data_IF_037601254449
#
_entry.id   IF_037601254449
#
_cell.length_a   1.000
_cell.length_b   1.000
_cell.length_c   1.000
_cell.angle_alpha   90.00
_cell.angle_beta   90.00
_cell.angle_gamma   90.00
#
_symmetry.space_group_name_H-M   'P 1'
#
loop_
_entity.id
_entity.type
_entity.pdbx_description
1 polymer ?
#
# COMPACT_ATOMS: atom_id res chain seq x y z
N UNK A 1 -1.79 8.91 14.09
CA UNK A 1 -2.61 9.27 13.27
C UNK A 1 -4.38 9.13 13.75
N UNK A 2 -5.18 10.01 14.12
CA UNK A 2 -6.25 9.67 14.55
C UNK A 2 -7.23 9.04 13.47
N UNK A 3 -7.99 8.08 13.97
CA UNK A 3 -9.09 7.21 13.05
C UNK A 3 -9.66 8.21 11.79
N UNK A 4 -10.37 9.35 12.49
CA UNK A 4 -10.87 10.55 11.44
C UNK A 4 -9.84 11.14 10.39
N UNK A 5 -8.72 11.41 11.09
CA UNK A 5 -7.45 11.63 10.43
C UNK A 5 -7.11 10.84 9.52
N UNK A 6 -6.58 8.84 9.60
CA UNK A 6 -6.12 8.18 9.00
C UNK A 6 -7.66 7.91 7.88
N UNK A 7 -8.56 8.26 7.94
CA UNK A 7 -9.78 8.01 7.20
C UNK A 7 -10.30 9.17 5.83
N UNK A 8 -10.09 10.50 6.22
CA UNK A 8 -9.30 11.32 5.83
C UNK A 8 -8.53 10.89 4.76
N UNK A 9 -7.15 11.12 4.94
CA UNK A 9 -5.56 10.73 4.69
C UNK A 9 -5.95 9.76 3.34
N UNK A 10 -6.32 8.21 3.93
CA UNK A 10 -6.69 6.91 2.96
C UNK A 10 -7.89 8.01 1.78
N UNK A 11 -9.12 8.39 2.20
CA UNK A 11 -10.27 8.75 1.64
C UNK A 11 -9.40 10.06 0.48
N UNK A 12 -8.10 10.66 0.35
CA UNK A 12 -7.47 11.15 -0.59
C UNK A 12 -6.50 10.47 -1.89
N UNK A 13 -6.91 9.27 -1.53
CA UNK A 13 -6.15 8.10 -2.34
C UNK A 13 -4.63 8.17 -2.58
N UNK A 14 -3.96 8.25 -1.24
CA UNK A 14 -2.75 8.54 -1.83
C UNK A 14 -1.40 7.61 -2.27
N UNK A 15 -0.49 7.86 -2.49
CA UNK A 15 0.32 7.41 -3.24
C UNK A 15 1.96 7.13 -2.57
N UNK A 16 2.40 5.68 -3.24
CA UNK A 16 3.43 5.22 -2.72
C UNK A 16 4.03 3.93 -3.38
N UNK A 17 3.98 3.35 -2.62
CA UNK A 17 4.95 1.50 -3.27
C UNK A 17 4.00 0.15 -2.29
N UNK A 18 3.89 -0.51 -2.95
CA UNK A 18 3.90 -1.80 -2.50
C UNK A 18 5.14 -2.69 -2.56
N UNK A 19 5.67 -3.13 -1.42
CA UNK A 19 6.40 -4.12 -1.55
C UNK A 19 6.66 -5.23 -1.49
N UNK A 20 6.63 -6.20 -2.20
CA UNK A 20 7.01 -7.47 -2.37
C UNK A 20 8.29 -8.65 -2.41
N UNK A 21 8.38 -9.49 -2.11
CA UNK A 21 9.50 -10.42 -2.40
C UNK A 21 9.56 -11.25 -3.34
N UNK A 22 10.02 -11.11 -4.38
CA UNK A 22 9.56 -12.14 -5.71
C UNK A 22 9.50 -13.64 -5.23
N UNK A 23 9.78 -14.18 -6.43
CA UNK A 23 10.38 -15.78 -6.97
C UNK A 23 11.65 -16.17 -6.42
N UNK A 24 12.76 -14.91 -6.95
CA UNK A 24 14.03 -15.20 -6.61
C UNK A 24 14.56 -14.43 -5.04
N UNK A 25 13.65 -14.27 -4.16
CA UNK A 25 13.86 -13.42 -3.37
C UNK A 25 14.39 -12.34 -2.99
N UNK A 26 13.94 -11.53 -4.32
CA UNK A 26 14.49 -9.76 -4.51
C UNK A 26 13.32 -8.92 -3.71
N UNK A 27 13.94 -8.15 -3.35
CA UNK A 27 12.64 -7.10 -2.71
C UNK A 27 12.37 -6.49 -3.82
N UNK A 28 11.32 -6.30 -4.48
CA UNK A 28 10.43 -5.39 -4.73
C UNK A 28 9.69 -4.09 -4.48
N UNK A 29 10.06 -2.62 -5.34
CA UNK A 29 8.90 -1.49 -4.59
C UNK A 29 8.31 -1.02 -5.74
N UNK A 30 7.12 -1.85 -6.04
CA UNK A 30 6.37 -1.09 -7.09
C UNK A 30 5.65 0.03 -6.83
N UNK A 31 5.15 1.41 -7.57
CA UNK A 31 4.93 2.18 -7.28
C UNK A 31 2.82 1.93 -7.22
N UNK A 32 2.40 2.50 -6.40
CA UNK A 32 1.47 1.86 -5.81
C UNK A 32 0.12 3.28 -5.45
N UNK A 33 -0.98 3.52 -5.46
CA UNK A 33 -2.04 3.81 -5.20
C UNK A 33 -2.85 3.19 -4.30
N UNK A 34 -3.09 3.20 -3.14
CA UNK A 34 -4.57 3.50 -2.27
C UNK A 34 -5.84 4.00 -2.21
N UNK A 35 -6.87 2.99 -3.14
CA UNK A 35 -7.93 3.47 -4.26
C UNK A 35 -9.51 2.84 -3.11
N UNK A 36 -8.98 1.92 -2.34
CA UNK A 36 -10.10 1.87 -1.27
C UNK A 36 -9.62 0.95 0.01
N UNK A 37 -9.94 1.04 1.33
CA UNK A 37 -9.65 0.53 2.53
C UNK A 37 -10.81 0.30 3.66
N UNK A 38 -10.93 -0.46 4.06
CA UNK A 38 -12.00 -0.76 5.24
C UNK A 38 -11.27 -1.74 6.48
N UNK A 39 -9.99 -1.21 7.06
CA UNK A 39 -9.30 -1.47 8.34
C UNK A 39 -8.82 -3.14 7.61
N UNK A 40 -9.82 -3.76 7.27
CA UNK A 40 -9.19 -5.34 6.83
C UNK A 40 -8.77 -5.98 5.58
N UNK A 41 -9.15 -4.74 4.50
CA UNK A 41 -8.86 -4.76 3.45
C UNK A 41 -8.12 -3.49 3.18
N UNK A 42 -7.26 -3.20 1.83
CA UNK A 42 -7.03 -2.24 1.11
C UNK A 42 -6.73 -2.55 -0.45
N UNK A 43 -7.44 -1.76 -1.12
CA UNK A 43 -7.07 -1.91 -2.46
C UNK A 43 -6.42 -1.12 -2.67
N UNK A 44 -5.44 -1.40 -3.42
CA UNK A 44 -4.15 -0.68 -4.68
C UNK A 44 -4.05 -0.89 -5.65
N UNK A 45 -4.10 0.34 -6.72
CA UNK A 45 -3.18 0.03 -8.25
C UNK A 45 -1.92 -0.06 -7.98
N UNK A 46 -1.23 -0.79 -8.78
CA UNK A 46 0.08 -1.01 -9.11
C UNK A 46 0.56 -0.85 -10.57
N UNK A 47 1.53 -0.03 -10.62
CA UNK A 47 2.16 0.30 -11.60
C UNK A 47 3.85 -0.80 -11.65
N UNK A 48 3.55 -0.74 -13.00
CA UNK A 48 4.43 -2.05 -13.42
C UNK A 48 4.75 -2.95 -12.94
N UNK A 49 3.42 -3.56 -12.34
CA UNK A 49 3.67 -5.27 -12.49
C UNK A 49 3.75 -6.31 -13.07
N UNK A 50 5.37 -6.58 -12.87
CA UNK A 50 6.34 -7.40 -13.53
C UNK A 50 5.16 -9.11 -13.27
N UNK A 51 5.43 -9.73 -14.53
CA UNK A 51 4.41 -11.06 -14.26
C UNK A 51 5.11 -12.11 -13.14
N UNK A 52 6.36 -11.72 -12.85
CA UNK A 52 6.88 -13.01 -11.89
C UNK A 52 6.31 -12.67 -10.26
N UNK A 53 6.15 -11.59 -9.79
CA UNK A 53 5.80 -10.97 -8.69
C UNK A 53 4.20 -11.41 -8.97
N UNK A 54 3.22 -11.64 -9.67
CA UNK A 54 1.97 -11.84 -9.76
C UNK A 54 1.52 -12.95 -10.03
N UNK A 55 2.39 -14.32 -9.98
CA UNK A 55 2.64 -15.81 -10.10
C UNK A 55 1.72 -16.87 -9.00
N UNK A 56 2.33 -15.95 -8.03
CA UNK A 56 1.78 -16.68 -6.48
C UNK A 56 0.66 -16.36 -6.22
N UNK A 57 -0.26 -16.99 -5.88
CA UNK A 57 -1.72 -16.65 -5.54
C UNK A 57 -1.86 -15.65 -4.14
N UNK A 58 -1.16 -15.69 -3.24
CA UNK A 58 -0.53 -15.34 -2.27
C UNK A 58 1.09 -14.97 -2.14
N UNK A 59 1.48 -13.77 -1.76
CA UNK A 59 2.10 -12.91 -1.67
C UNK A 59 2.67 -12.06 -0.14
N UNK A 60 3.49 -12.25 0.84
CA UNK A 60 3.41 -11.40 1.79
C UNK A 60 3.76 -10.17 1.03
N UNK A 61 3.10 -8.66 1.41
CA UNK A 61 3.64 -7.58 0.86
C UNK A 61 2.93 -6.35 2.15
N UNK A 62 4.04 -5.27 1.86
CA UNK A 62 3.92 -4.02 2.81
C UNK A 62 3.47 -3.02 1.55
N UNK A 63 2.24 -2.09 2.20
CA UNK A 63 1.95 -0.91 1.35
C UNK A 63 2.71 0.12 2.37
N UNK A 64 3.45 0.90 1.99
CA UNK A 64 3.81 2.71 2.37
C UNK A 64 3.45 3.57 1.46
N UNK A 65 2.40 4.19 1.82
CA UNK A 65 1.23 5.51 1.65
C UNK A 65 1.98 6.61 1.99
N UNK A 66 2.03 7.49 1.52
CA UNK A 66 2.65 8.80 2.30
C UNK A 66 1.77 10.10 1.12
N UNK A 67 1.63 11.89 1.67
CA UNK A 67 1.58 12.63 0.92
C UNK A 67 2.83 13.20 1.99
N UNK A 68 3.02 14.04 0.79
CA UNK A 68 4.65 14.79 1.14
C UNK A 68 4.38 16.43 0.43
N UNK A 69 4.63 16.96 1.12
CA UNK A 69 4.27 18.57 0.54
C UNK A 69 5.29 19.34 0.69
N UNK A 70 5.44 19.20 2.23
CA UNK A 70 6.22 19.80 3.29
C UNK A 70 7.02 18.89 4.39
N UNK A 71 7.57 18.96 4.62
CA UNK A 71 8.34 18.39 5.84
C UNK A 71 7.29 18.20 6.98
N UNK A 72 7.13 19.57 7.86
CA UNK A 72 5.82 19.11 9.01
C UNK A 72 4.86 18.72 8.10
N UNK A 73 4.63 18.38 6.72
CA UNK A 73 2.74 17.86 6.77
C UNK A 73 3.12 16.42 6.43
N UNK A 74 4.30 15.50 6.80
CA UNK A 74 4.56 14.62 5.87
C UNK A 74 3.36 13.64 6.91
N UNK A 75 2.50 12.82 6.18
CA UNK A 75 1.52 11.97 7.07
C UNK A 75 1.29 10.62 5.80
N UNK A 76 1.47 9.65 6.73
CA UNK A 76 1.82 8.32 5.68
C UNK A 76 0.95 6.76 6.62
N UNK A 77 1.03 5.87 6.32
CA UNK A 77 1.03 4.88 6.33
C UNK A 77 1.55 3.68 6.02
N UNK A 78 2.02 2.69 6.97
CA UNK A 78 2.77 1.66 6.38
C UNK A 78 1.72 -0.31 6.76
N UNK A 79 1.23 -0.36 5.72
CA UNK A 79 0.07 -1.45 6.36
C UNK A 79 0.58 -3.00 5.44
N UNK A 80 1.07 -3.75 6.59
CA UNK A 80 1.61 -5.12 6.23
C UNK A 80 0.08 -6.40 5.87
N UNK A 81 0.50 -7.37 4.73
CA UNK A 81 -0.69 -8.07 4.72
C UNK A 81 -0.07 -9.19 3.62
N UNK A 82 -0.90 -9.63 3.61
CA UNK A 82 -1.24 -10.89 2.15
C UNK A 82 -1.92 -10.32 1.05
N UNK A 83 -0.86 -10.10 -0.31
CA UNK A 83 -1.50 -9.47 -1.25
C UNK A 83 -1.96 -10.02 -2.73
N UNK A 84 -3.25 -10.35 -2.86
CA UNK A 84 -4.28 -10.96 -3.89
C UNK A 84 -3.74 -10.07 -5.08
N UNK A 85 -2.84 -10.86 -5.83
CA UNK A 85 -2.71 -10.11 -7.54
C UNK A 85 -4.34 -10.24 -8.49
N UNK A 86 -4.64 -9.08 -9.13
CA UNK A 86 -5.62 -9.59 -9.99
C UNK A 86 -5.15 -10.68 -11.13
N UNK A 87 -5.67 -11.30 -11.59
CA UNK A 87 -6.19 -12.07 -13.18
C UNK A 87 -5.21 -11.23 -14.38
N UNK A 88 -5.42 -9.52 -14.25
CA UNK A 88 -4.88 -8.75 -15.28
C UNK A 88 -3.83 -8.03 -14.77
N UNK A 89 -2.72 -7.15 -15.43
CA UNK A 89 -1.78 -6.22 -15.21
C UNK A 89 -2.27 -5.06 -14.33
N UNK A 90 -3.82 -4.57 -15.11
CA UNK A 90 -3.93 -3.13 -15.07
C UNK A 90 -5.15 -3.01 -13.97
N UNK A 91 -5.58 -4.14 -12.94
CA UNK A 91 -6.78 -4.45 -11.98
C UNK A 91 -5.89 -3.52 -10.97
N UNK A 92 -7.04 -3.89 -9.92
CA UNK A 92 -6.71 -3.54 -8.65
C UNK A 92 -6.03 -4.28 -7.41
N UNK A 93 -5.18 -4.60 -6.79
CA UNK A 93 -4.77 -5.80 -6.34
C UNK A 93 -5.12 -5.73 -4.96
N UNK A 94 -5.73 -6.93 -4.04
CA UNK A 94 -6.25 -6.42 -2.88
C UNK A 94 -5.14 -7.01 -1.75
N UNK A 95 -4.91 -6.20 -0.62
CA UNK A 95 -4.07 -6.56 0.55
C UNK A 95 -4.59 -6.82 1.53
N UNK A 96 -5.10 -8.03 2.07
CA UNK A 96 -5.49 -8.58 3.27
C UNK A 96 -4.90 -7.93 4.33
N UNK A 97 -5.11 -6.85 5.14
CA UNK A 97 -4.08 -6.48 6.12
C UNK A 97 -4.15 -6.84 7.70
N UNK A 98 -3.01 -7.51 8.14
CA UNK A 98 -2.81 -7.73 8.86
C UNK A 98 -1.96 -6.80 10.47
N UNK A 99 -1.56 -5.87 10.01
CA UNK A 99 -1.15 -4.96 10.62
C UNK A 99 -1.24 -3.61 9.78
N UNK A 100 -1.53 -2.12 10.85
CA UNK A 100 -1.27 -1.09 10.28
C UNK A 100 -0.48 -0.24 11.46
N UNK A 101 0.39 0.64 10.45
CA UNK A 101 1.20 1.73 11.29
C UNK A 101 0.41 3.23 11.04
N UNK A 102 0.23 4.37 11.53
CA UNK A 102 0.40 5.57 10.83
C UNK A 102 1.85 6.29 11.62
N UNK A 103 2.24 7.19 11.17
CA UNK A 103 2.89 8.19 11.07
C UNK A 103 2.70 9.57 10.29
N UNK A 104 2.72 10.09 11.61
CA UNK A 104 2.92 11.62 11.20
C UNK A 104 3.72 12.91 11.49
N UNK A 105 4.42 13.84 11.54
CA UNK A 105 4.83 15.03 11.16
C UNK A 105 4.16 15.90 11.69
N UNK A 106 2.80 15.91 11.25
CA UNK A 106 2.14 17.24 11.57
C UNK A 106 2.05 17.42 13.12
N UNK A 107 2.18 18.25 14.07
CA UNK A 107 2.02 18.69 15.18
C UNK A 107 2.95 18.42 15.92
N UNK A 108 4.16 17.71 15.29
CA UNK A 108 5.78 17.04 16.43
C UNK A 108 6.32 18.08 16.97
#
# INVERSE_FOLDING_TARGET
MGEDELATFLGHCPRGAICVVDADGQLLALPARVVDFDYATMAVTVDGVHRAATQRTEVQACVVADAFTAYRDIRGVISQGTVMWPPTANDVATLAVSRMLTFSFANA
#
